data_IF_750880219517
#
_entry.id   IF_750880219517
#
_cell.length_a   1.000
_cell.length_b   1.000
_cell.length_c   1.000
_cell.angle_alpha   90.00
_cell.angle_beta   90.00
_cell.angle_gamma   90.00
#
_symmetry.space_group_name_H-M   'P 1'
#
loop_
_entity.id
_entity.type
_entity.pdbx_description
1 polymer ?
#
# COMPACT_ATOMS: atom_id res chain seq x y z
N UNK A 1 -1.72 -11.19 12.60
CA UNK A 1 -0.73 -11.03 12.32
C UNK A 1 -1.34 -11.19 10.37
N UNK A 2 -2.42 -11.76 10.05
CA UNK A 2 -2.58 -11.85 8.42
C UNK A 2 -2.40 -10.29 7.76
N UNK A 3 -2.99 -9.43 8.67
CA UNK A 3 -2.89 -7.79 7.84
C UNK A 3 -1.30 -7.54 8.16
N UNK A 4 -0.36 -8.01 9.00
CA UNK A 4 0.68 -7.12 8.69
C UNK A 4 1.64 -7.42 8.15
N UNK A 5 1.55 -9.20 7.49
CA UNK A 5 2.30 -9.47 6.45
C UNK A 5 1.15 -9.80 5.16
N UNK A 6 0.14 -9.50 5.17
CA UNK A 6 -0.49 -9.22 3.89
C UNK A 6 -0.28 -8.84 2.55
N UNK A 7 0.89 -7.93 2.61
CA UNK A 7 1.31 -7.72 1.26
C UNK A 7 2.28 -8.78 0.82
N UNK A 8 3.13 -9.50 1.72
CA UNK A 8 3.90 -10.43 1.35
C UNK A 8 3.45 -11.69 1.17
N UNK A 9 2.00 -12.25 1.98
CA UNK A 9 1.12 -13.05 1.39
C UNK A 9 0.17 -12.65 -0.02
N UNK A 10 -0.17 -11.97 0.14
CA UNK A 10 -0.64 -11.16 -1.49
C UNK A 10 0.16 -11.74 -2.67
N UNK A 11 1.84 -11.23 -2.66
CA UNK A 11 3.10 -11.43 -3.41
C UNK A 11 3.01 -12.72 -3.48
N UNK A 12 3.34 -13.65 -2.73
CA UNK A 12 3.73 -14.87 -2.76
C UNK A 12 2.80 -15.50 -3.17
N UNK A 13 0.98 -15.05 -3.05
CA UNK A 13 0.48 -15.92 -4.04
C UNK A 13 -0.02 -15.54 -5.39
N UNK A 14 0.71 -14.59 -5.71
CA UNK A 14 0.46 -14.42 -7.09
C UNK A 14 2.06 -14.80 -7.66
N UNK A 15 2.91 -14.76 -7.24
CA UNK A 15 3.96 -15.66 -7.38
C UNK A 15 3.99 -17.03 -7.81
N UNK A 16 2.88 -17.66 -7.18
CA UNK A 16 3.28 -19.01 -7.12
C UNK A 16 3.57 -19.24 -5.47
N UNK A 17 4.62 -18.55 -5.07
CA UNK A 17 5.34 -19.14 -4.16
C UNK A 17 4.36 -19.98 -2.72
N UNK A 18 5.46 -20.52 -1.99
CA UNK A 18 4.62 -21.06 -0.40
C UNK A 18 3.98 -19.12 0.25
N UNK A 19 2.51 -19.50 0.31
CA UNK A 19 1.96 -18.41 1.11
C UNK A 19 2.41 -18.35 2.64
N UNK A 20 3.19 -19.44 3.01
CA UNK A 20 3.67 -19.81 4.18
C UNK A 20 4.66 -19.12 4.34
N UNK A 21 5.71 -18.66 3.84
CA UNK A 21 7.13 -18.37 3.51
C UNK A 21 7.31 -17.21 4.66
N UNK A 22 6.51 -16.05 4.71
CA UNK A 22 6.75 -15.15 5.55
C UNK A 22 6.37 -15.27 7.12
N UNK A 23 6.18 -16.61 7.43
CA UNK A 23 6.15 -17.21 8.84
C UNK A 23 7.34 -18.00 8.90
N UNK A 24 8.36 -18.06 8.36
CA UNK A 24 9.83 -18.05 8.40
C UNK A 24 10.44 -17.21 9.14
N UNK A 25 10.34 -15.86 9.07
CA UNK A 25 11.18 -14.82 9.70
C UNK A 25 10.24 -14.74 11.45
N UNK A 26 11.12 -15.69 12.19
CA UNK A 26 10.57 -15.36 13.50
C UNK A 26 11.48 -13.76 14.24
N UNK A 27 12.42 -13.33 13.86
CA UNK A 27 11.94 -11.97 14.44
C UNK A 27 10.98 -11.10 14.19
N UNK A 28 10.22 -11.03 12.98
CA UNK A 28 9.29 -10.16 12.27
C UNK A 28 7.75 -10.94 13.09
N UNK A 29 7.79 -12.45 13.35
CA UNK A 29 6.83 -12.64 14.15
C UNK A 29 6.36 -12.23 15.52
N UNK A 30 7.77 -12.25 16.27
CA UNK A 30 7.68 -11.88 17.60
C UNK A 30 7.65 -10.70 17.81
N UNK A 31 7.87 -9.76 16.87
CA UNK A 31 7.93 -7.97 17.14
C UNK A 31 6.56 -8.20 16.47
N UNK A 32 5.72 -8.74 15.86
CA UNK A 32 4.10 -8.33 15.41
C UNK A 32 3.31 -8.84 16.75
N UNK A 33 4.28 -9.85 17.44
CA UNK A 33 2.78 -10.69 18.34
C UNK A 33 3.15 -9.56 19.44
N UNK A 34 4.68 -9.15 19.99
CA UNK A 34 4.84 -8.35 21.17
C UNK A 34 3.75 -6.97 20.79
N UNK A 35 3.91 -6.31 19.72
CA UNK A 35 3.35 -5.55 18.81
C UNK A 35 1.50 -5.00 19.69
N UNK A 36 1.40 -6.58 18.98
CA UNK A 36 0.00 -7.02 19.19
C UNK A 36 -0.88 -7.47 20.44
N UNK A 37 -0.24 -8.07 21.35
CA UNK A 37 -0.25 -8.13 22.55
C UNK A 37 0.00 -7.32 23.53
N UNK A 38 0.85 -5.69 23.40
CA UNK A 38 0.69 -5.00 24.02
C UNK A 38 -0.56 -3.61 23.05
N UNK A 39 -0.67 -3.92 22.56
CA UNK A 39 -1.93 -2.89 21.74
C UNK A 39 -3.33 -3.69 22.21
N UNK A 40 -3.57 -5.30 22.78
CA UNK A 40 -4.52 -5.27 23.35
C UNK A 40 -4.97 -5.59 24.58
N UNK A 41 -3.92 -5.84 25.17
CA UNK A 41 -4.02 -6.29 26.80
C UNK A 41 -2.71 -5.48 27.78
N UNK A 42 -2.26 -4.36 27.42
CA UNK A 42 -1.63 -3.27 28.13
C UNK A 42 -2.55 -2.90 29.39
N UNK A 43 -1.68 -2.98 30.43
CA UNK A 43 -2.66 -2.50 31.34
C UNK A 43 -3.08 -0.94 31.42
N UNK A 44 -4.39 -0.80 31.69
CA UNK A 44 -5.27 0.85 31.48
C UNK A 44 -4.98 1.08 29.94
N UNK A 45 -5.14 0.07 28.91
CA UNK A 45 -5.13 0.35 27.53
C UNK A 45 -4.40 1.68 27.18
N UNK A 46 -2.69 1.77 28.03
CA UNK A 46 -1.92 2.97 28.14
C UNK A 46 -0.73 3.07 26.69
N UNK A 47 -0.63 1.64 26.28
CA UNK A 47 -0.10 1.79 24.35
C UNK A 47 -1.29 1.89 23.42
N UNK A 48 -2.50 1.60 23.40
CA UNK A 48 -3.64 2.14 22.07
C UNK A 48 -3.66 3.70 22.45
N UNK A 49 -3.60 3.93 24.03
CA UNK A 49 -4.13 5.90 24.00
C UNK A 49 -3.16 6.31 23.76
N UNK A 50 -1.88 6.16 23.68
CA UNK A 50 -0.83 6.70 23.45
C UNK A 50 -0.08 6.76 22.08
N UNK A 51 -0.59 5.49 21.22
CA UNK A 51 -0.98 5.66 19.73
C UNK A 51 -1.79 6.45 18.90
N UNK A 52 -2.73 6.84 19.53
CA UNK A 52 -4.12 7.67 19.22
C UNK A 52 -3.57 9.17 19.52
N UNK A 53 -2.61 9.77 20.14
CA UNK A 53 -2.19 10.90 20.37
C UNK A 53 -1.78 11.29 18.75
N UNK A 54 -2.51 12.79 18.30
CA UNK A 54 -1.85 12.78 17.32
C UNK A 54 -0.31 13.44 16.92
N UNK A 55 0.77 13.61 17.71
CA UNK A 55 2.27 13.75 16.97
C UNK A 55 2.38 12.00 17.25
N UNK A 56 1.81 11.52 18.43
CA UNK A 56 2.39 9.83 18.38
C UNK A 56 2.32 9.20 17.00
N UNK A 57 1.09 9.71 16.26
CA UNK A 57 0.59 9.17 15.36
C UNK A 57 1.03 9.43 14.08
N UNK A 58 1.04 10.33 13.74
CA UNK A 58 2.01 11.57 12.37
C UNK A 58 3.15 10.56 12.37
N UNK A 59 4.11 10.32 13.62
CA UNK A 59 5.22 10.03 13.84
C UNK A 59 5.20 8.41 13.09
N UNK A 60 4.23 7.54 13.72
CA UNK A 60 3.68 6.30 12.83
C UNK A 60 3.54 6.06 11.68
N UNK A 61 2.82 7.15 11.56
CA UNK A 61 2.25 7.57 9.85
C UNK A 61 3.08 7.45 9.09
N UNK A 62 4.20 8.02 8.99
CA UNK A 62 5.61 8.60 8.33
C UNK A 62 6.66 7.20 8.21
N UNK A 63 6.53 6.84 9.36
CA UNK A 63 7.12 5.57 9.50
C UNK A 63 6.87 4.63 8.31
N UNK A 64 5.31 4.53 8.27
CA UNK A 64 4.52 3.32 7.79
C UNK A 64 5.15 3.53 6.28
N UNK A 65 4.69 4.68 6.25
CA UNK A 65 4.76 5.31 4.43
C UNK A 65 5.85 4.69 4.27
N UNK A 66 7.38 5.19 4.37
CA UNK A 66 8.20 4.78 4.25
C UNK A 66 8.60 2.83 4.33
N UNK A 67 8.49 2.63 4.91
CA UNK A 67 8.27 1.19 4.94
C UNK A 67 7.42 0.68 3.84
N UNK A 68 6.65 1.55 3.32
CA UNK A 68 5.27 1.51 2.09
C UNK A 68 5.71 1.29 0.52
N UNK A 69 6.59 2.33 0.92
CA UNK A 69 7.78 2.90 -0.48
C UNK A 69 8.71 2.10 -1.03
N UNK A 70 9.23 1.27 0.57
CA UNK A 70 10.10 -0.20 1.06
C UNK A 70 9.95 -1.28 0.51
N UNK A 71 9.07 -1.72 0.84
CA UNK A 71 7.82 -2.89 0.32
C UNK A 71 7.59 -2.69 -1.30
N UNK A 72 7.03 -1.75 -2.13
CA UNK A 72 6.89 -1.71 -3.46
C UNK A 72 7.95 -1.86 -4.41
N UNK A 73 9.22 -1.07 -3.85
CA UNK A 73 10.51 -0.67 -4.42
C UNK A 73 11.03 -2.82 -4.17
N UNK A 74 10.87 -3.00 -2.99
CA UNK A 74 11.59 -4.39 -3.07
C UNK A 74 10.49 -5.35 -3.92
N UNK A 75 9.28 -5.59 -3.87
CA UNK A 75 7.85 -5.51 -4.74
C UNK A 75 8.55 -5.77 -6.43
N UNK A 76 8.87 -4.66 -6.76
CA UNK A 76 9.09 -4.60 -8.04
C UNK A 76 10.36 -5.18 -8.59
N UNK A 77 11.36 -5.08 -7.89
CA UNK A 77 12.78 -5.40 -7.88
C UNK A 77 13.01 -6.75 -8.12
N UNK A 78 12.13 -7.85 -6.70
CA UNK A 78 11.80 -9.41 -6.96
C UNK A 78 11.48 -9.82 -8.00
N UNK A 79 10.12 -9.20 -8.51
CA UNK A 79 9.13 -9.83 -9.45
C UNK A 79 10.30 -9.53 -10.74
N UNK A 80 11.00 -7.97 -11.10
CA UNK A 80 11.86 -7.70 -12.08
C UNK A 80 13.02 -8.76 -12.40
N UNK A 81 13.79 -9.63 -11.11
CA UNK A 81 14.47 -10.88 -10.95
C UNK A 81 14.07 -11.74 -11.65
N UNK A 82 12.67 -12.29 -11.21
CA UNK A 82 12.13 -14.03 -11.69
C UNK A 82 11.30 -13.68 -13.08
N UNK A 83 11.03 -12.52 -13.49
CA UNK A 83 10.04 -12.28 -15.03
C UNK A 83 10.79 -11.05 -15.73
N UNK A 84 12.10 -10.75 -16.05
CA UNK A 84 12.57 -9.15 -16.22
C UNK A 84 11.89 -8.53 -17.67
N UNK A 85 11.28 -9.26 -18.67
CA UNK A 85 10.43 -8.73 -19.38
C UNK A 85 9.13 -8.68 -19.01
N UNK A 86 8.30 -8.88 -18.23
CA UNK A 86 7.08 -8.75 -18.43
C UNK A 86 6.46 -7.91 -16.51
N UNK A 87 6.58 -6.94 -17.72
CA UNK A 87 6.60 -5.48 -16.68
C UNK A 87 4.97 -5.17 -16.02
N UNK A 88 3.94 -5.58 -16.88
CA UNK A 88 2.57 -6.00 -15.62
C UNK A 88 2.95 -6.68 -14.66
N UNK A 89 3.48 -7.55 -14.52
CA UNK A 89 4.01 -8.16 -13.34
C UNK A 89 4.65 -7.75 -12.36
N UNK A 90 5.67 -6.85 -12.62
CA UNK A 90 5.94 -6.19 -11.68
C UNK A 90 5.45 -5.26 -11.28
N UNK A 91 4.60 -4.48 -12.50
CA UNK A 91 3.58 -3.48 -11.55
C UNK A 91 2.56 -4.33 -10.51
N UNK A 92 2.07 -5.25 -10.72
CA UNK A 92 1.10 -6.44 -10.17
C UNK A 92 1.84 -6.57 -8.66
N UNK A 93 2.81 -6.93 -8.75
CA UNK A 93 3.66 -7.32 -7.39
C UNK A 93 4.30 -6.41 -6.70
N UNK A 94 4.69 -5.18 -7.15
CA UNK A 94 4.84 -4.01 -6.38
C UNK A 94 3.03 -3.26 -5.54
N UNK A 95 2.25 -3.69 -5.86
CA UNK A 95 1.44 -2.98 -5.63
C UNK A 95 0.22 -3.55 -4.78
N UNK A 96 0.69 -5.38 -5.15
CA UNK A 96 0.16 -6.49 -4.28
C UNK A 96 1.07 -6.01 -2.60
N UNK A 97 2.59 -5.95 -2.81
CA UNK A 97 3.69 -5.69 -1.70
C UNK A 97 2.81 -4.39 -1.00
N UNK A 98 2.76 -3.27 -1.58
CA UNK A 98 2.34 -1.62 -1.19
C UNK A 98 1.07 -1.68 -0.32
N UNK A 99 -0.19 -2.21 -1.07
CA UNK A 99 -1.76 -2.19 -1.08
C UNK A 99 -2.22 -3.46 -0.40
N UNK A 100 -1.65 -4.81 -0.71
CA UNK A 100 -2.02 -5.85 -0.03
C UNK A 100 -2.71 -5.86 1.15
N UNK A 101 -2.76 -5.12 2.26
CA UNK A 101 -3.31 -4.93 3.29
C UNK A 101 -5.40 -5.15 2.94
N UNK A 102 -5.14 -4.26 1.94
CA UNK A 102 -6.30 -3.85 1.70
C UNK A 102 -7.30 -4.55 0.98
N UNK A 103 -6.69 -5.27 -0.11
CA UNK A 103 -7.42 -6.74 -0.49
C UNK A 103 -7.55 -7.68 0.42
N UNK A 104 -6.82 -8.19 1.01
CA UNK A 104 -6.62 -9.15 2.17
C UNK A 104 -7.61 -9.00 3.56
N UNK A 105 -7.87 -7.50 3.44
CA UNK A 105 -9.49 -7.51 4.28
C UNK A 105 -10.62 -7.98 4.23
N UNK A 106 -10.78 -8.07 2.97
CA UNK A 106 -12.07 -9.06 2.10
C UNK A 106 -12.00 -10.44 2.89
N UNK A 107 -11.05 -11.23 2.94
CA UNK A 107 -10.61 -12.30 3.41
C UNK A 107 -11.17 -12.40 4.70
N UNK A 108 -10.25 -11.02 5.54
CA UNK A 108 -10.06 -11.46 7.14
C UNK A 108 -11.88 -10.81 7.44
N UNK A 109 -12.56 -10.19 6.41
CA UNK A 109 -13.57 -9.65 7.25
C UNK A 109 -14.54 -11.28 6.59
N UNK A 110 -14.93 -11.82 5.95
CA UNK A 110 -14.92 -13.28 5.38
C UNK A 110 -15.06 -14.20 6.54
N UNK A 111 -13.63 -14.65 6.77
CA UNK A 111 -12.90 -15.84 7.47
C UNK A 111 -13.63 -14.71 9.33
N UNK A 112 -14.00 -13.86 9.44
CA UNK A 112 -14.68 -13.24 10.55
C UNK A 112 -16.04 -13.40 10.87
N UNK A 113 -16.89 -13.80 9.89
CA UNK A 113 -18.21 -14.42 9.52
C UNK A 113 -18.87 -12.51 8.95
N UNK A 114 -18.00 -11.67 8.52
CA UNK A 114 -18.41 -10.05 8.40
C UNK A 114 -18.64 -9.80 7.36
N UNK A 115 -19.18 -9.58 6.69
CA UNK A 115 -19.66 -9.12 5.14
C UNK A 115 -20.16 -7.75 4.98
N UNK A 116 -18.84 -6.83 4.40
CA UNK A 116 -19.00 -5.43 4.24
C UNK A 116 -18.82 -5.35 2.39
N UNK A 117 -19.57 -5.81 1.30
CA UNK A 117 -19.27 -5.40 -0.13
C UNK A 117 -18.88 -4.58 0.08
N UNK A 118 -19.11 -3.18 0.42
CA UNK A 118 -19.36 -1.68 0.01
C UNK A 118 -17.21 -1.32 -0.04
N UNK A 119 -16.77 -2.45 0.73
CA UNK A 119 -15.61 -1.47 1.44
C UNK A 119 -14.30 -2.66 0.37
N UNK A 120 -14.94 -3.06 -0.78
CA UNK A 120 -13.46 -3.41 -1.66
C UNK A 120 -12.51 -2.36 -2.36
N UNK A 121 -11.39 -2.82 -2.24
CA UNK A 121 -10.34 -1.78 -2.50
C UNK A 121 -10.53 -2.43 -4.63
N UNK A 122 -10.98 -3.36 -4.73
CA UNK A 122 -10.96 -3.57 -6.55
C UNK A 122 -11.84 -2.53 -7.00
N UNK A 123 -13.24 -2.73 -5.88
CA UNK A 123 -14.25 -2.01 -6.67
C UNK A 123 -14.14 -0.33 -6.41
N UNK A 124 -13.39 0.27 -5.41
CA UNK A 124 -13.17 1.69 -4.86
C UNK A 124 -11.84 1.34 -4.49
N UNK A 125 -10.73 1.68 -5.46
CA UNK A 125 -9.46 1.64 -4.64
C UNK A 125 -9.46 3.47 -4.34
N UNK A 126 -8.73 2.87 -2.99
CA UNK A 126 -8.24 4.04 -2.20
C UNK A 126 -6.86 4.92 -2.46
N UNK A 127 -7.03 6.04 -2.13
CA UNK A 127 -6.06 6.74 -2.45
C UNK A 127 -4.71 5.50 -2.63
N UNK A 128 -4.74 5.32 -1.24
CA UNK A 128 -3.63 4.52 -0.65
C UNK A 128 -3.04 3.00 -2.10
N UNK A 129 -4.34 2.70 -2.51
CA UNK A 129 -4.05 1.33 -4.01
C UNK A 129 -3.65 2.54 -5.20
N UNK A 130 -4.53 3.84 -5.05
CA UNK A 130 -3.97 3.95 -6.38
C UNK A 130 -2.32 4.90 -6.45
N UNK A 131 -1.70 5.05 -5.28
CA UNK A 131 -0.21 6.09 -4.81
C UNK A 131 0.25 4.60 -5.26
N UNK A 132 0.58 3.21 -4.44
CA UNK A 132 0.92 2.45 -4.99
C UNK A 132 1.24 2.22 -6.36
N UNK A 133 -0.31 2.01 -7.15
CA UNK A 133 0.08 1.61 -8.77
C UNK A 133 1.08 3.05 -9.26
N UNK A 134 1.02 3.99 -9.34
CA UNK A 134 1.91 4.99 -9.41
C UNK A 134 3.24 4.65 -9.35
N UNK A 135 3.42 4.13 -8.01
CA UNK A 135 4.92 4.55 -7.54
C UNK A 135 5.30 2.90 -7.70
N UNK A 136 4.38 2.03 -8.32
CA UNK A 136 4.90 0.68 -9.26
C UNK A 136 5.31 0.86 -10.21
N UNK A 137 4.62 2.02 -10.96
CA UNK A 137 4.68 1.90 -12.36
C UNK A 137 6.80 3.06 -12.31
N UNK A 138 6.16 3.95 -11.95
CA UNK A 138 7.32 4.50 -11.49
C UNK A 138 8.90 3.74 -10.92
N UNK A 139 8.87 2.55 -10.66
CA UNK A 139 10.26 2.09 -9.92
C UNK A 139 10.30 0.77 -11.10
N UNK A 140 8.67 0.54 -11.52
CA UNK A 140 9.54 -0.64 -13.01
C UNK A 140 10.21 -0.09 -13.75
N UNK A 141 9.37 1.61 -14.77
CA UNK A 141 10.16 2.02 -15.34
C UNK A 141 11.47 2.56 -14.92
N UNK A 142 11.48 3.19 -14.02
CA UNK A 142 13.22 3.21 -13.10
C UNK A 142 14.12 2.48 -13.42
N UNK A 143 13.37 0.90 -13.20
CA UNK A 143 14.56 -0.22 -13.46
C UNK A 143 14.90 -0.33 -14.94
N UNK A 144 13.64 0.26 -15.57
CA UNK A 144 14.28 0.16 -16.87
C UNK A 144 14.81 0.85 -17.75
N UNK A 145 16.35 1.63 -17.34
CA UNK A 145 16.97 2.24 -18.02
C UNK A 145 16.72 3.47 -19.38
N UNK A 146 15.85 2.67 -20.04
CA UNK A 146 15.43 3.42 -21.54
C UNK A 146 14.60 4.80 -21.22
N UNK A 147 13.73 4.55 -19.96
CA UNK A 147 12.40 5.76 -19.75
C UNK A 147 12.48 6.84 -18.97
N UNK A 148 13.52 6.59 -18.16
CA UNK A 148 13.95 7.07 -17.00
C UNK A 148 15.72 7.65 -16.55
N UNK A 149 16.00 8.74 -16.60
CA UNK A 149 17.52 9.44 -16.58
C UNK A 149 17.91 9.52 -15.69
N UNK A 150 17.02 9.44 -14.17
CA UNK A 150 17.13 9.86 -13.46
C UNK A 150 18.05 9.55 -12.02
N UNK A 151 18.94 9.45 -11.00
CA UNK A 151 19.79 8.10 -10.25
C UNK A 151 18.46 7.56 -9.69
N UNK A 152 18.46 6.61 -9.46
CA UNK A 152 17.34 5.90 -8.58
C UNK A 152 17.60 5.72 -7.25
N UNK A 153 18.22 7.11 -6.46
CA UNK A 153 18.06 7.67 -5.11
C UNK A 153 16.99 8.86 -4.79
N UNK A 154 17.49 9.48 -6.33
CA UNK A 154 16.27 10.76 -6.17
C UNK A 154 14.56 9.93 -6.45
N UNK A 155 14.56 8.99 -7.36
CA UNK A 155 13.19 8.42 -7.82
C UNK A 155 12.57 7.72 -6.83
N UNK A 156 13.53 6.83 -6.14
CA UNK A 156 13.08 6.44 -4.43
C UNK A 156 12.89 7.57 -3.23
N UNK A 157 13.66 9.03 -3.85
CA UNK A 157 13.26 9.56 -2.26
C UNK A 157 11.87 10.89 -3.09
N UNK A 158 11.53 10.79 -4.13
CA UNK A 158 10.73 11.20 -4.50
C UNK A 158 9.13 10.76 -4.00
N UNK A 159 9.57 9.32 -4.65
CA UNK A 159 8.30 8.34 -4.38
C UNK A 159 8.02 8.46 -2.70
N UNK A 160 9.06 8.21 -1.69
CA UNK A 160 8.90 8.52 -0.19
C UNK A 160 8.59 9.88 0.35
N UNK A 161 8.65 11.02 0.19
CA UNK A 161 8.02 12.07 -0.12
C UNK A 161 6.47 12.46 -0.61
N UNK A 162 6.75 11.90 -1.83
CA UNK A 162 4.73 11.70 -2.21
C UNK A 162 3.71 11.15 -1.09
N UNK A 163 4.55 9.51 -1.06
CA UNK A 163 3.74 9.30 0.08
C UNK A 163 3.13 9.84 1.34
N UNK A 164 4.57 10.54 2.20
CA UNK A 164 4.58 11.05 3.36
C UNK A 164 3.83 12.03 3.17
N UNK A 165 3.82 13.04 1.86
CA UNK A 165 3.03 14.24 1.86
C UNK A 165 1.69 13.89 2.10
N UNK A 166 1.26 13.14 0.98
CA UNK A 166 -0.27 12.77 1.46
C UNK A 166 -0.64 12.24 2.24
N UNK A 167 0.09 11.37 3.15
CA UNK A 167 0.02 10.45 4.62
C UNK A 167 -0.34 11.87 5.53
N UNK A 168 0.66 12.69 5.40
CA UNK A 168 0.40 14.15 6.30
C UNK A 168 -0.65 14.86 6.29
N UNK A 169 -0.98 14.97 5.00
CA UNK A 169 -2.44 16.02 4.18
C UNK A 169 -3.56 14.84 4.77
N UNK A 170 -3.40 13.78 4.86
CA UNK A 170 -4.75 12.83 5.21
C UNK A 170 -4.92 12.95 6.78
N UNK A 171 -3.80 13.17 7.50
CA UNK A 171 -3.91 13.01 9.03
C UNK A 171 -4.03 14.51 9.83
N UNK A 172 -3.41 15.32 8.93
CA UNK A 172 -3.41 16.78 9.04
C UNK A 172 -5.04 17.78 9.03
N UNK A 173 -5.47 17.60 7.36
CA UNK A 173 -6.31 18.12 7.10
C UNK A 173 -7.70 17.53 6.81
N UNK A 174 -7.74 15.93 7.07
CA UNK A 174 -8.50 15.20 7.04
C UNK A 174 -9.25 14.98 5.39
N UNK A 175 -8.53 15.03 4.46
CA UNK A 175 -8.75 14.98 3.06
C UNK A 175 -8.90 13.57 2.63
N UNK A 176 -9.78 12.86 2.31
CA UNK A 176 -10.02 11.49 1.93
C UNK A 176 -9.38 10.67 0.61
N UNK A 177 -9.54 12.11 -0.12
CA UNK A 177 -9.06 11.44 -1.97
C UNK A 177 -8.71 13.12 -2.52
N UNK A 178 -6.91 13.18 -2.25
CA UNK A 178 -6.57 14.45 -3.44
C UNK A 178 -6.48 14.24 -4.47
N UNK A 179 -6.90 12.83 -5.23
CA UNK A 179 -6.65 12.24 -6.70
C UNK A 179 -8.09 12.85 -6.95
N UNK A 180 -9.02 12.68 -6.05
CA UNK A 180 -10.34 12.63 -6.89
C UNK A 180 -11.31 13.73 -7.77
N UNK A 181 -9.98 14.85 -7.46
CA UNK A 181 -10.05 15.96 -8.66
C UNK A 181 -10.04 15.68 -9.82
N UNK A 182 -8.61 15.32 -9.66
CA UNK A 182 -7.79 15.26 -10.86
C UNK A 182 -8.27 13.39 -12.07
N UNK A 183 -8.95 12.54 -11.13
CA UNK A 183 -9.26 11.57 -11.67
C UNK A 183 -10.61 11.78 -12.40
N UNK A 184 -11.67 13.14 -11.65
CA UNK A 184 -12.97 13.38 -12.52
C UNK A 184 -12.55 14.72 -13.80
N UNK A 185 -11.95 14.98 -13.71
CA UNK A 185 -11.38 16.36 -15.05
C UNK A 185 -10.82 15.18 -15.93
N UNK A 186 -10.16 14.16 -15.33
CA UNK A 186 -9.76 13.25 -16.72
C UNK A 186 -10.74 12.86 -17.38
N UNK A 187 -12.01 11.80 -16.70
CA UNK A 187 -12.93 11.05 -16.63
C UNK A 187 -13.71 12.46 -17.36
N UNK A 188 -14.33 13.35 -16.89
CA UNK A 188 -14.68 14.29 -17.65
C UNK A 188 -14.37 14.30 -19.34
N UNK A 189 -13.04 14.60 -19.78
CA UNK A 189 -12.49 15.22 -21.04
C UNK A 189 -12.00 13.71 -21.48
N UNK A 190 -12.04 12.92 -21.08
CA UNK A 190 -11.59 11.77 -21.86
C UNK A 190 -12.52 10.43 -21.84
N UNK A 191 -13.33 9.88 -21.05
CA UNK A 191 -14.16 9.28 -21.05
C UNK A 191 -15.76 9.41 -20.73
N UNK A 192 -15.90 10.93 -21.38
CA UNK A 192 -17.26 11.19 -21.85
C UNK A 192 -18.34 11.79 -20.58
N UNK A 193 -17.51 11.86 -19.25
CA UNK A 193 -18.14 12.56 -18.16
C UNK A 193 -19.20 13.71 -18.43
N UNK A 194 -18.84 14.59 -19.15
CA UNK A 194 -19.34 15.71 -20.44
C UNK A 194 -20.31 15.79 -20.40
N UNK A 195 -20.35 14.30 -21.13
CA UNK A 195 -21.97 13.76 -22.17
C UNK A 195 -23.01 13.49 -21.19
N UNK A 196 -22.33 12.65 -20.10
CA UNK A 196 -22.81 11.58 -18.84
C UNK A 196 -23.58 13.02 -17.88
N UNK A 197 -22.91 14.24 -17.77
CA UNK A 197 -23.61 15.04 -17.47
C UNK A 197 -24.65 15.71 -17.90
N UNK A 198 -24.66 15.83 -19.45
CA UNK A 198 -25.42 17.07 -19.69
C UNK A 198 -26.86 16.12 -20.26
N UNK A 199 -26.96 14.71 -20.14
CA UNK A 199 -28.21 13.50 -19.96
C UNK A 199 -29.00 13.67 -18.67
#
# INVERSE_FOLDING_TARGET
>A
MVVCFAGNLLANFLLGEPLLAPFKKHEDILLASACWYLIFYSPFDVVYKLTKITPIKIVLGIMKEVLRAYKIHHGVAYAAKLYPNAYLIHVIVGTAKGAGSGIIKVVEQLVRGVWIPTQNEILRPSFATKACVIASIVFCLDRNSLYISLPHEITYLCVVAFFVYFKLSAVLLHVNDPLAPFENLFCAVFMGGIWDALS
#
